data_IF_884268218987
#
_entry.id   IF_884268218987
#
_cell.length_a   1.000
_cell.length_b   1.000
_cell.length_c   1.000
_cell.angle_alpha   90.00
_cell.angle_beta   90.00
_cell.angle_gamma   90.00
#
_symmetry.space_group_name_H-M   'P 1'
#
loop_
_entity.id
_entity.type
_entity.pdbx_description
1 polymer ?
#
# COMPACT_ATOMS: atom_id res chain seq x y z
N UNK A 1 6.76 23.52 -11.96
CA UNK A 1 7.51 22.37 -11.55
C UNK A 1 5.73 21.64 -11.35
N UNK A 2 5.63 20.53 -11.94
CA UNK A 2 4.91 19.17 -11.88
C UNK A 2 4.80 18.92 -10.54
N UNK A 3 3.76 18.56 -10.16
CA UNK A 3 3.92 17.49 -8.45
C UNK A 3 3.13 16.48 -9.14
N UNK A 4 2.57 16.11 -10.08
CA UNK A 4 1.79 14.65 -10.56
C UNK A 4 2.92 13.92 -10.77
N UNK A 5 3.02 13.19 -10.85
CA UNK A 5 3.49 11.93 -11.40
C UNK A 5 3.17 11.56 -12.65
N UNK A 6 3.98 11.25 -13.49
CA UNK A 6 3.77 10.74 -15.06
C UNK A 6 3.18 9.82 -15.06
N UNK A 7 2.46 9.12 -16.27
CA UNK A 7 1.65 8.12 -16.23
C UNK A 7 2.64 6.91 -16.41
N UNK A 8 3.60 7.26 -16.39
CA UNK A 8 4.85 6.55 -16.56
C UNK A 8 5.26 5.64 -14.73
N UNK A 9 5.48 6.91 -14.44
CA UNK A 9 5.27 6.61 -12.82
C UNK A 9 4.34 6.30 -12.23
N UNK A 10 2.78 6.39 -12.62
CA UNK A 10 1.87 5.74 -11.83
C UNK A 10 1.64 4.40 -12.42
N UNK A 11 1.96 4.08 -13.69
CA UNK A 11 2.00 2.66 -13.84
C UNK A 11 3.19 2.10 -12.62
N UNK A 12 4.51 2.26 -12.81
CA UNK A 12 4.84 1.49 -12.47
C UNK A 12 4.68 1.40 -10.38
N UNK A 13 3.94 2.37 -10.20
CA UNK A 13 3.46 2.30 -8.51
C UNK A 13 2.04 1.27 -8.80
N UNK A 14 1.63 1.22 -9.66
CA UNK A 14 0.75 0.06 -9.63
C UNK A 14 1.11 -1.11 -9.78
N UNK A 15 2.27 -1.32 -10.82
CA UNK A 15 2.82 -2.93 -10.87
C UNK A 15 3.11 -3.03 -9.62
N UNK A 16 3.96 -2.02 -8.59
CA UNK A 16 4.50 -2.67 -7.56
C UNK A 16 3.55 -2.79 -6.42
N UNK A 17 2.34 -2.31 -6.12
CA UNK A 17 1.10 -2.43 -5.16
C UNK A 17 0.14 -2.80 -6.25
N UNK A 18 -0.23 -3.82 -6.68
CA UNK A 18 -1.44 -4.35 -7.29
C UNK A 18 -2.59 -4.45 -5.99
N UNK A 19 -3.51 -4.61 -6.60
CA UNK A 19 -4.40 -4.70 -5.62
C UNK A 19 -4.96 -5.79 -4.61
N UNK A 20 -5.05 -5.96 -3.16
CA UNK A 20 -4.55 -6.79 -2.74
C UNK A 20 -3.57 -7.09 -2.06
N UNK A 21 -2.79 -5.94 -2.59
CA UNK A 21 -1.09 -6.23 -1.68
C UNK A 21 -1.07 -5.66 -0.06
N UNK A 22 -0.69 -6.05 0.91
CA UNK A 22 -0.75 -6.01 2.07
C UNK A 22 0.46 -4.80 2.64
N UNK A 23 0.03 -4.00 3.16
CA UNK A 23 1.00 -3.20 3.41
C UNK A 23 0.72 -2.77 5.08
N UNK A 24 2.04 -2.51 5.92
CA UNK A 24 1.83 -1.96 7.17
C UNK A 24 2.34 -0.15 6.98
N UNK A 25 1.79 0.28 8.16
CA UNK A 25 2.01 1.69 8.03
C UNK A 25 3.16 1.67 9.08
N UNK A 26 4.02 2.16 8.80
CA UNK A 26 5.51 2.59 9.61
C UNK A 26 5.33 4.12 10.31
N UNK A 27 4.84 5.19 9.43
CA UNK A 27 4.38 6.57 9.95
C UNK A 27 4.02 7.29 9.00
N UNK A 28 2.70 7.96 9.46
CA UNK A 28 2.63 8.84 8.14
C UNK A 28 2.17 10.04 9.20
N UNK A 29 2.60 11.62 8.77
CA UNK A 29 2.27 12.38 9.22
C UNK A 29 1.57 13.35 9.28
N UNK A 30 0.12 13.01 9.52
CA UNK A 30 -1.45 13.83 9.21
C UNK A 30 -2.49 13.43 10.64
N UNK A 31 -2.70 14.59 10.63
CA UNK A 31 -3.19 14.69 11.75
C UNK A 31 -5.05 13.32 12.06
N UNK A 32 -4.88 13.05 10.41
CA UNK A 32 -6.30 12.37 10.78
C UNK A 32 -5.07 10.80 10.32
N UNK A 33 -4.28 10.52 10.65
CA UNK A 33 -3.29 9.17 10.73
C UNK A 33 -3.62 7.91 11.02
N UNK A 34 -3.75 7.01 10.24
CA UNK A 34 -4.19 5.56 11.27
C UNK A 34 -2.79 5.45 12.61
N UNK A 35 -2.64 4.79 13.46
CA UNK A 35 -1.78 4.57 14.09
C UNK A 35 -0.45 3.58 13.83
N UNK A 36 0.67 3.99 13.94
CA UNK A 36 1.89 3.46 13.58
C UNK A 36 1.82 2.09 13.46
N UNK A 37 1.90 0.90 12.38
CA UNK A 37 1.71 -0.18 12.54
C UNK A 37 1.08 -0.82 12.20
N UNK A 38 -0.73 -0.19 12.30
CA UNK A 38 -1.39 -0.49 11.28
C UNK A 38 -1.52 -1.12 10.04
N UNK A 39 -1.93 -2.30 10.12
CA UNK A 39 -2.12 -3.28 8.21
C UNK A 39 -3.01 -2.92 7.64
N UNK A 40 -3.28 -2.76 6.39
CA UNK A 40 -4.35 -3.01 5.36
C UNK A 40 -3.94 -3.48 4.10
N UNK A 41 -4.83 -3.09 3.26
CA UNK A 41 -5.00 -3.86 1.48
C UNK A 41 -4.93 -2.68 0.47
N UNK A 42 -3.91 -3.11 -0.04
CA UNK A 42 -4.52 -1.80 -1.15
C UNK A 42 -5.50 -2.49 -2.20
N UNK A 43 -6.49 -1.16 -2.28
CA UNK A 43 -7.53 -1.46 -3.33
C UNK A 43 -6.91 -1.12 -4.78
N UNK A 44 -6.47 0.09 -4.71
CA UNK A 44 -6.33 0.45 -6.24
C UNK A 44 -5.41 1.38 -6.08
N UNK A 45 -4.82 2.40 -7.68
CA UNK A 45 -3.62 3.14 -7.23
C UNK A 45 -3.93 4.36 -7.93
N UNK A 46 -4.41 5.33 -7.73
CA UNK A 46 -5.43 6.41 -8.73
C UNK A 46 -4.39 7.28 -9.39
N UNK A 47 -4.88 8.10 -10.42
CA UNK A 47 -3.99 8.65 -11.29
C UNK A 47 -2.87 9.33 -10.33
N UNK A 48 -3.22 10.24 -9.26
CA UNK A 48 -2.03 10.75 -8.67
C UNK A 48 -1.01 9.74 -8.48
N UNK A 49 -1.06 8.35 -8.34
CA UNK A 49 0.08 7.76 -7.52
C UNK A 49 -0.03 7.25 -6.23
N UNK A 50 -1.06 7.85 -5.49
CA UNK A 50 -1.53 7.26 -4.29
C UNK A 50 -2.26 6.07 -4.28
N UNK A 51 -1.91 5.19 -3.19
CA UNK A 51 -2.31 3.67 -2.51
C UNK A 51 -3.77 4.06 -1.81
N UNK A 52 -5.00 3.44 -2.83
CA UNK A 52 -6.16 3.66 -2.14
C UNK A 52 -6.12 2.51 -1.12
N UNK A 53 -6.21 2.53 0.38
CA UNK A 53 -5.97 1.46 1.19
C UNK A 53 -7.74 1.14 1.67
N UNK A 54 -7.25 0.31 2.32
CA UNK A 54 -8.71 -0.18 3.16
C UNK A 54 -7.58 -0.76 4.58
N UNK A 55 -8.27 0.07 5.56
CA UNK A 55 -7.12 -0.23 6.52
C UNK A 55 -8.25 -1.70 7.60
N UNK A 56 -7.26 -2.38 8.24
CA UNK A 56 -8.07 -3.29 9.10
C UNK A 56 -8.74 -2.68 9.81
N UNK A 57 -8.69 -1.30 10.34
CA UNK A 57 -9.23 -1.11 11.37
C UNK A 57 -10.53 0.04 11.09
N UNK A 58 -10.76 -0.26 9.73
CA UNK A 58 -12.13 0.52 8.77
C UNK A 58 -11.76 1.53 8.20
N UNK A 59 -10.42 2.35 8.72
CA UNK A 59 -9.89 3.13 7.82
C UNK A 59 -9.62 3.06 6.28
N UNK A 60 -9.70 4.36 5.98
CA UNK A 60 -9.64 4.07 4.36
C UNK A 60 -8.39 5.37 3.88
N UNK A 61 -7.40 5.69 4.69
CA UNK A 61 -6.75 6.59 4.42
C UNK A 61 -5.52 6.21 2.88
N UNK A 62 -5.24 7.17 2.65
CA UNK A 62 -4.69 6.86 1.46
C UNK A 62 -3.47 7.26 1.64
N UNK A 63 -2.47 6.14 1.03
CA UNK A 63 -0.91 6.38 1.17
C UNK A 63 -0.39 7.32 0.11
N UNK A 64 0.55 7.93 0.01
CA UNK A 64 1.57 8.12 -0.26
C UNK A 64 2.57 7.97 -0.90
N UNK A 65 3.38 7.45 -1.90
CA UNK A 65 4.75 6.75 -1.69
C UNK A 65 5.49 8.43 -2.25
N UNK A 66 6.62 8.34 -0.84
CA UNK A 66 7.37 9.09 -0.81
C UNK A 66 7.56 9.89 0.16
N UNK A 67 6.29 9.79 0.43
CA UNK A 67 5.76 11.02 1.37
C UNK A 67 5.53 10.41 2.95
N UNK A 68 4.54 9.11 2.57
CA UNK A 68 4.63 8.75 4.09
C UNK A 68 5.49 7.10 4.13
N UNK A 69 5.91 6.54 5.29
CA UNK A 69 6.43 5.22 5.72
C UNK A 69 5.55 4.30 5.62
N UNK A 70 5.69 3.52 4.85
CA UNK A 70 5.32 2.08 4.81
C UNK A 70 5.92 0.91 4.42
N UNK A 71 5.84 -0.29 4.74
CA UNK A 71 6.05 -1.62 4.11
C UNK A 71 5.44 -2.58 3.59
N UNK A 72 5.64 -3.13 2.93
CA UNK A 72 5.00 -4.81 2.22
C UNK A 72 5.11 -5.67 2.96
N UNK A 73 3.91 -6.24 3.38
CA UNK A 73 4.07 -7.24 4.16
C UNK A 73 4.10 -8.68 3.19
N UNK A 74 5.14 -9.26 3.52
CA UNK A 74 5.54 -10.55 2.04
C UNK A 74 4.27 -11.43 2.67
N UNK A 75 3.65 -12.32 1.28
CA UNK A 75 2.50 -12.94 1.27
C UNK A 75 3.57 -14.35 1.58
N UNK A 76 3.64 -14.55 2.97
CA UNK A 76 4.04 -15.66 3.81
C UNK A 76 2.86 -17.20 3.19
N UNK A 77 1.66 -17.18 3.29
CA UNK A 77 1.20 -18.26 3.31
C UNK A 77 1.00 -18.83 1.68
N UNK A 78 1.78 -18.08 0.74
CA UNK A 78 1.87 -18.84 0.02
C UNK A 78 2.76 -19.64 0.32
N UNK A 79 3.81 -19.76 0.62
CA UNK A 79 5.11 -20.53 0.87
C UNK A 79 4.25 -21.51 1.54
N UNK A 80 3.07 -21.45 2.39
CA UNK A 80 3.13 -22.38 2.45
C UNK A 80 2.07 -23.27 2.09
N UNK A 81 1.90 -23.36 1.42
CA UNK A 81 1.40 -23.94 0.46
C UNK A 81 1.87 -25.15 -0.24
N UNK A 82 2.92 -24.74 -0.90
CA UNK A 82 4.02 -24.96 -1.46
C UNK A 82 3.73 -26.27 -0.45
N UNK A 83 4.12 -26.87 0.09
CA UNK A 83 3.79 -27.54 0.66
C UNK A 83 2.89 -28.33 0.78
N UNK A 84 2.74 -27.45 0.62
CA UNK A 84 1.89 -28.44 0.31
C UNK A 84 2.36 -29.65 -0.27
N UNK A 85 2.41 -29.15 -0.28
CA UNK A 85 2.65 -30.28 -1.13
C UNK A 85 3.39 -30.80 -0.60
N UNK A 86 3.64 -31.10 -0.44
CA UNK A 86 4.19 -31.92 -0.22
C UNK A 86 4.18 -32.29 -0.23
#
# INVERSE_FOLDING_TARGET
MNRWPTREQVQRIKDRYPPGTRIRLDHMDDPQAVPDGTEGTVQAVDDAGQLLMKWDNGRSLSLVPGEDSFSVIPQQQEQGMTMGGM
#
